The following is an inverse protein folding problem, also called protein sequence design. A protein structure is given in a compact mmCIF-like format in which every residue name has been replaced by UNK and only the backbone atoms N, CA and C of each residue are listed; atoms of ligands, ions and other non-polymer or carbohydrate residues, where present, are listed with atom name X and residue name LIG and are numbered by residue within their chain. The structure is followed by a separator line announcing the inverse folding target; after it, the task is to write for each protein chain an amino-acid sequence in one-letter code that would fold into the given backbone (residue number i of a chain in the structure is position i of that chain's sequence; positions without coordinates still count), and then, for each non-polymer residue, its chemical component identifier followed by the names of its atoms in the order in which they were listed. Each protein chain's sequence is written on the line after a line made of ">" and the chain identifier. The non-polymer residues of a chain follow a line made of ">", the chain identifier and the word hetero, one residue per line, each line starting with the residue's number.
data_IF_594279240419
#
_entry.id   IF_594279240419
#
_cell.length_a   1.000
_cell.length_b   1.000
_cell.length_c   1.000
_cell.angle_alpha   90.00
_cell.angle_beta   90.00
_cell.angle_gamma   90.00
#
_symmetry.space_group_name_H-M   'P 1'
#
loop_
_entity.id
_entity.type
_entity.pdbx_description
1 polymer ?
#
# COMPACT_ATOMS: atom_id res chain seq x y z
N UNK A 1 12.81 28.65 -46.64
CA UNK A 1 12.53 28.35 -44.97
C UNK A 1 11.85 27.27 -44.53
N UNK A 2 11.02 26.55 -45.51
CA UNK A 2 10.58 25.55 -45.89
C UNK A 2 10.51 24.33 -45.20
N UNK A 3 11.79 24.08 -45.19
CA UNK A 3 12.28 22.45 -44.96
C UNK A 3 12.54 22.31 -43.44
N UNK A 4 12.64 23.33 -42.91
CA UNK A 4 13.06 23.78 -41.16
C UNK A 4 11.67 23.19 -40.78
N UNK A 5 11.12 23.64 -40.97
CA UNK A 5 9.25 23.71 -40.39
C UNK A 5 9.05 22.76 -40.69
N UNK A 6 8.78 21.26 -41.70
CA UNK A 6 8.45 20.12 -41.98
C UNK A 6 9.00 19.73 -41.60
N UNK A 7 10.53 19.36 -40.92
CA UNK A 7 11.46 18.52 -39.96
C UNK A 7 10.70 18.92 -38.78
N UNK A 8 10.27 19.60 -38.15
CA UNK A 8 10.21 20.65 -36.87
C UNK A 8 8.77 19.70 -36.36
N UNK A 9 7.82 19.86 -37.57
CA UNK A 9 6.47 18.74 -37.80
C UNK A 9 6.45 17.68 -37.54
N UNK A 10 7.38 16.49 -38.37
CA UNK A 10 7.34 15.26 -38.36
C UNK A 10 8.00 15.13 -37.17
N UNK A 11 9.03 15.67 -36.44
CA UNK A 11 9.53 15.51 -35.03
C UNK A 11 8.84 15.46 -33.90
N UNK A 12 7.52 16.59 -34.05
CA UNK A 12 6.53 16.54 -33.21
C UNK A 12 5.00 15.39 -33.24
N UNK A 13 5.05 15.53 -34.67
CA UNK A 13 4.26 14.72 -34.81
C UNK A 13 4.49 12.65 -34.22
N UNK A 14 6.06 12.21 -34.46
CA UNK A 14 6.37 11.30 -33.94
C UNK A 14 6.56 11.54 -32.26
N UNK A 15 6.83 12.20 -31.94
CA UNK A 15 6.76 12.28 -30.20
C UNK A 15 5.21 12.73 -29.50
N UNK A 16 4.60 13.19 -30.48
CA UNK A 16 3.13 12.90 -30.14
C UNK A 16 2.39 10.95 -30.07
N UNK A 17 3.01 10.62 -31.38
CA UNK A 17 2.29 9.75 -31.28
C UNK A 17 3.02 8.24 -30.94
N UNK A 18 4.60 8.67 -30.08
CA UNK A 18 5.04 7.68 -29.67
C UNK A 18 4.38 7.82 -27.32
N UNK A 19 4.44 9.35 -27.38
CA UNK A 19 3.18 9.50 -26.29
C UNK A 19 2.06 9.34 -26.20
N UNK A 20 1.10 9.28 -27.24
CA UNK A 20 -0.53 8.28 -27.62
C UNK A 20 0.38 6.80 -27.09
N UNK A 21 1.42 6.05 -27.95
CA UNK A 21 0.98 4.99 -28.06
C UNK A 21 1.40 4.52 -25.92
N UNK A 22 2.42 4.97 -25.10
CA UNK A 22 2.72 4.98 -24.05
C UNK A 22 1.76 5.00 -23.28
N UNK A 23 0.72 6.28 -23.57
CA UNK A 23 -0.42 6.58 -23.18
C UNK A 23 -1.30 5.48 -22.73
N UNK A 24 -1.27 5.16 -24.11
CA UNK A 24 -2.55 3.78 -24.28
C UNK A 24 -1.85 2.19 -23.66
N UNK A 25 -0.39 1.91 -23.18
CA UNK A 25 -0.08 0.92 -22.83
C UNK A 25 -0.14 1.41 -21.21
N UNK A 26 0.28 2.57 -20.85
CA UNK A 26 -0.21 2.67 -19.57
C UNK A 26 -1.44 2.34 -18.99
N UNK A 27 -2.74 2.89 -19.92
CA UNK A 27 -4.33 2.85 -19.87
C UNK A 27 -3.96 1.35 -20.14
N UNK A 28 -3.98 0.61 -20.83
CA UNK A 28 -4.04 -1.30 -21.06
C UNK A 28 -3.25 -1.98 -19.58
N UNK A 29 -2.64 -1.73 -19.27
CA UNK A 29 -1.82 -1.87 -17.88
C UNK A 29 -1.86 -1.35 -16.70
N UNK A 30 -2.85 -0.37 -16.54
CA UNK A 30 -3.66 -0.15 -15.41
C UNK A 30 -4.62 -0.79 -15.26
N UNK A 31 -5.65 -0.87 -16.25
CA UNK A 31 -6.68 -1.52 -16.40
C UNK A 31 -6.61 -3.57 -16.09
N UNK A 32 -5.38 -3.73 -16.63
CA UNK A 32 -5.00 -5.72 -16.39
C UNK A 32 -4.55 -5.66 -15.20
N UNK A 33 -3.54 -4.81 -14.74
CA UNK A 33 -3.43 -4.90 -12.87
C UNK A 33 -4.44 -4.61 -12.00
N UNK A 34 -5.36 -3.14 -12.36
CA UNK A 34 -6.27 -3.28 -11.20
C UNK A 34 -7.54 -4.54 -11.74
N UNK A 35 -7.70 -4.92 -12.69
CA UNK A 35 -8.42 -6.35 -12.70
C UNK A 35 -8.09 -7.58 -12.06
N UNK A 36 -6.53 -7.68 -12.20
CA UNK A 36 -5.86 -8.97 -11.61
C UNK A 36 -6.21 -8.61 -10.12
N UNK A 37 -5.76 -7.24 -9.36
CA UNK A 37 -5.95 -7.16 -8.01
C UNK A 37 -7.39 -7.18 -7.06
N UNK A 38 -7.84 -6.32 -8.03
CA UNK A 38 -9.39 -6.83 -7.94
C UNK A 38 -9.91 -7.78 -7.73
N UNK A 39 -9.87 -8.38 -8.57
CA UNK A 39 -10.09 -10.22 -8.58
C UNK A 39 -9.47 -11.10 -7.42
N UNK A 40 -8.53 -10.44 -7.22
CA UNK A 40 -7.64 -11.04 -6.07
C UNK A 40 -8.27 -10.78 -4.57
N UNK A 41 -8.72 -9.58 -4.46
CA UNK A 41 -9.37 -9.23 -3.47
C UNK A 41 -10.64 -9.52 -3.55
N UNK A 42 -11.52 -9.55 -4.08
CA UNK A 42 -12.59 -10.42 -4.43
C UNK A 42 -12.53 -11.71 -4.44
N UNK A 43 -11.87 -12.28 -4.59
CA UNK A 43 -11.78 -14.39 -4.63
C UNK A 43 -11.18 -14.07 -2.99
N UNK A 44 -10.51 -13.53 -2.09
CA UNK A 44 -10.12 -13.56 -0.46
C UNK A 44 -10.95 -12.88 0.19
N UNK A 45 -11.87 -12.42 -0.32
CA UNK A 45 -12.90 -11.59 0.52
C UNK A 45 -13.41 -12.56 1.41
N UNK A 46 -13.67 -13.27 0.89
CA UNK A 46 -14.88 -14.45 2.01
C UNK A 46 -13.61 -14.69 3.03
N UNK A 47 -12.51 -15.00 2.60
CA UNK A 47 -11.66 -15.67 3.48
C UNK A 47 -11.14 -14.80 4.72
N UNK A 48 -11.08 -13.16 4.04
CA UNK A 48 -10.58 -12.22 5.12
C UNK A 48 -11.70 -11.95 6.06
N UNK A 49 -12.78 -12.17 5.63
CA UNK A 49 -14.13 -11.93 6.82
C UNK A 49 -14.37 -13.07 7.59
N UNK A 50 -14.31 -14.35 7.05
CA UNK A 50 -14.06 -15.22 8.02
C UNK A 50 -12.71 -15.23 9.13
N UNK A 51 -11.62 -14.80 8.84
CA UNK A 51 -10.50 -14.84 9.37
C UNK A 51 -10.77 -13.45 10.33
N UNK A 52 -11.32 -12.43 10.16
CA UNK A 52 -11.82 -11.02 10.68
C UNK A 52 -12.87 -11.75 11.47
N UNK A 53 -14.19 -12.47 11.38
CA UNK A 53 -15.18 -12.21 12.32
C UNK A 53 -14.37 -13.75 13.57
N UNK A 54 -13.46 -14.64 12.69
CA UNK A 54 -12.89 -15.45 14.23
C UNK A 54 -11.96 -14.48 15.16
N UNK A 55 -11.10 -13.55 14.44
CA UNK A 55 -10.48 -12.96 15.45
C UNK A 55 -11.08 -12.16 16.27
N UNK A 56 -12.25 -11.59 15.86
CA UNK A 56 -13.02 -10.58 16.95
C UNK A 56 -13.57 -11.76 17.97
N UNK A 57 -14.16 -13.12 17.50
CA UNK A 57 -14.53 -13.47 18.64
C UNK A 57 -13.89 -14.01 19.54
N UNK A 58 -12.52 -14.12 18.93
CA UNK A 58 -11.36 -14.34 20.26
C UNK A 58 -11.00 -13.46 20.92
N UNK A 59 -11.23 -12.39 20.09
CA UNK A 59 -10.72 -11.39 21.02
C UNK A 59 -11.46 -10.72 22.42
N UNK A 60 -12.87 -11.17 21.74
CA UNK A 60 -14.11 -10.95 22.72
C UNK A 60 -13.92 -12.06 24.23
N UNK A 61 -13.77 -13.20 23.35
CA UNK A 61 -13.41 -13.99 24.37
C UNK A 61 -12.35 -14.35 25.65
N UNK A 62 -11.09 -13.59 24.92
CA UNK A 62 -9.95 -13.62 25.78
C UNK A 62 -10.05 -12.31 26.69
N UNK A 63 -10.92 -10.78 26.21
CA UNK A 63 -11.27 -10.20 26.94
C UNK A 63 -12.40 -10.84 28.11
N UNK A 64 -13.42 -11.12 28.05
CA UNK A 64 -14.36 -11.74 28.90
C UNK A 64 -13.16 -12.59 29.99
N UNK A 65 -12.45 -13.53 29.12
CA UNK A 65 -11.89 -14.51 30.28
C UNK A 65 -10.57 -13.90 30.97
N UNK A 66 -10.21 -12.65 30.51
CA UNK A 66 -9.45 -12.13 31.81
C UNK A 66 -10.19 -11.07 32.37
N UNK A 67 -11.38 -10.50 31.78
CA UNK A 67 -12.59 -9.43 32.63
C UNK A 67 -12.81 -10.49 33.62
N UNK A 68 -13.09 -11.53 33.95
CA UNK A 68 -13.76 -12.93 34.65
C UNK A 68 -12.58 -12.84 35.72
N UNK A 69 -11.08 -12.96 35.58
CA UNK A 69 -10.64 -13.37 36.56
C UNK A 69 -10.13 -12.08 36.95
N UNK A 70 -10.46 -11.15 36.71
CA UNK A 70 -10.12 -9.21 37.57
C UNK A 70 -11.27 -9.20 38.02
N UNK A 71 -12.32 -10.07 38.47
CA UNK A 71 -13.67 -9.66 38.69
C UNK A 71 -14.42 -8.55 38.05
N UNK A 72 -14.22 -7.71 37.03
CA UNK A 72 -14.57 -7.06 36.27
C UNK A 72 -14.22 -6.76 34.80
N UNK A 73 -15.54 -7.22 33.65
CA UNK A 73 -15.23 -7.21 32.69
C UNK A 73 -14.30 -6.08 31.59
N UNK A 74 -14.75 -5.23 32.75
CA UNK A 74 -13.96 -3.48 31.99
C UNK A 74 -12.38 -3.72 31.57
N UNK A 75 -11.60 -4.06 33.09
CA UNK A 75 -10.58 -4.34 33.06
C UNK A 75 -9.90 -5.49 32.07
N UNK A 76 -10.49 -6.41 31.31
CA UNK A 76 -10.27 -7.34 30.09
C UNK A 76 -10.57 -6.34 28.96
N UNK A 77 -11.22 -5.78 28.39
CA UNK A 77 -11.38 -4.33 27.42
C UNK A 77 -10.33 -3.70 27.76
N UNK A 78 -9.55 -3.38 28.98
CA UNK A 78 -8.15 -2.53 29.01
C UNK A 78 -6.83 -2.84 28.78
N UNK A 79 -7.11 -4.14 29.06
CA UNK A 79 -5.91 -4.35 28.81
C UNK A 79 -5.79 -5.74 27.46
N UNK A 80 -6.71 -5.80 26.71
CA UNK A 80 -6.94 -5.98 24.91
C UNK A 80 -6.68 -4.95 24.33
N UNK A 81 -7.12 -3.59 24.78
CA UNK A 81 -7.09 -2.34 24.13
C UNK A 81 -5.25 -1.88 23.93
N UNK A 82 -5.04 -2.03 25.42
CA UNK A 82 -3.63 -1.70 25.52
C UNK A 82 -2.97 -2.68 25.03
N UNK A 83 -2.70 -3.85 24.55
CA UNK A 83 -2.04 -5.05 23.72
C UNK A 83 -2.67 -4.22 22.09
N UNK A 84 -3.55 -4.01 21.68
CA UNK A 84 -3.77 -3.61 20.24
C UNK A 84 -2.92 -2.32 20.18
N UNK A 85 -3.03 -1.01 21.04
CA UNK A 85 -2.21 0.22 21.07
C UNK A 85 -1.08 0.31 21.35
N UNK A 86 -0.51 -0.57 21.76
CA UNK A 86 1.09 -0.53 21.40
C UNK A 86 1.67 -1.19 20.37
N UNK A 87 0.76 -2.68 20.17
CA UNK A 87 1.08 -3.02 18.36
C UNK A 87 0.92 -2.16 17.76
N UNK A 88 -0.09 -1.47 17.22
CA UNK A 88 0.04 -0.30 16.56
C UNK A 88 1.19 0.97 16.27
N UNK A 89 1.30 1.63 18.13
CA UNK A 89 2.59 2.28 17.81
C UNK A 89 3.60 1.28 17.49
N UNK A 90 4.00 0.31 18.14
CA UNK A 90 5.15 -0.67 17.44
C UNK A 90 5.38 -0.50 15.73
N UNK A 91 4.15 -1.02 15.10
CA UNK A 91 3.87 -0.65 13.38
C UNK A 91 4.22 0.90 13.17
N UNK A 92 3.80 1.66 13.77
CA UNK A 92 4.40 3.16 13.20
C UNK A 92 5.64 3.60 13.22
N UNK A 93 6.28 2.83 14.52
CA UNK A 93 7.83 3.19 14.33
C UNK A 93 8.63 2.20 13.66
N UNK A 94 8.31 1.20 13.09
CA UNK A 94 8.49 0.36 11.93
C UNK A 94 8.22 1.17 10.67
N UNK A 95 7.16 1.41 10.47
CA UNK A 95 7.32 1.90 9.35
C UNK A 95 7.50 3.44 9.39
N UNK A 96 8.08 3.93 9.83
CA UNK A 96 8.66 5.22 9.96
C UNK A 96 9.76 5.30 9.56
N UNK A 97 10.58 3.78 10.13
CA UNK A 97 12.30 3.61 9.97
C UNK A 97 12.25 2.75 8.39
N UNK A 98 11.02 2.02 7.88
CA UNK A 98 11.55 1.83 6.83
C UNK A 98 11.45 3.07 5.61
N UNK A 99 9.99 4.04 5.95
CA UNK A 99 10.11 4.56 5.11
C UNK A 99 11.86 5.72 5.20
N UNK A 100 12.29 5.83 6.62
CA UNK A 100 13.39 6.55 6.72
C UNK A 100 14.99 5.76 5.52
N UNK A 101 14.71 4.26 5.74
CA UNK A 101 15.70 3.49 4.98
C UNK A 101 15.88 3.83 3.86
N UNK A 102 14.17 3.56 2.89
CA UNK A 102 14.09 3.32 1.59
C UNK A 102 14.70 5.10 0.83
N UNK A 103 14.38 6.00 1.83
CA UNK A 103 14.60 7.23 1.37
C UNK A 103 16.60 7.96 1.70
N UNK A 104 17.24 7.23 2.31
CA UNK A 104 18.32 7.42 2.42
C UNK A 104 18.67 6.58 1.35
N UNK A 105 18.32 5.40 0.92
CA UNK A 105 19.05 4.33 -0.10
C UNK A 105 18.72 5.62 -1.59
N UNK A 106 17.91 5.56 -1.69
CA UNK A 106 17.23 6.55 -2.82
C UNK A 106 18.97 7.95 -3.12
N UNK A 107 18.38 8.64 -1.86
CA UNK A 107 19.05 9.72 -1.95
C UNK A 107 20.70 9.44 -1.95
N UNK A 108 21.37 8.19 -1.72
CA UNK A 108 22.65 8.05 -1.61
C UNK A 108 22.73 7.20 -3.35
N UNK A 109 22.06 6.80 -3.91
CA UNK A 109 22.31 5.83 -5.57
C UNK A 109 22.19 7.38 -6.11
N UNK A 110 21.65 8.70 -6.05
CA UNK A 110 21.33 10.18 -6.87
C UNK A 110 22.50 10.69 -6.38
N UNK A 111 22.80 10.92 -5.42
CA UNK A 111 24.33 11.98 -5.04
C UNK A 111 25.54 11.37 -5.41
N UNK A 112 25.53 10.58 -6.07
CA UNK A 112 26.96 10.07 -6.93
C UNK A 112 27.29 11.38 -7.79
N UNK A 113 28.07 12.20 -7.28
CA UNK A 113 28.94 13.10 -8.37
C UNK A 113 29.56 12.19 -9.11
N UNK A 114 28.90 12.22 -10.22
CA UNK A 114 29.61 11.74 -11.58
C UNK A 114 30.87 12.45 -11.68
N UNK A 115 32.07 11.84 -11.51
CA UNK A 115 33.39 11.73 -11.75
C UNK A 115 33.61 11.61 -13.15
#
# INVERSE_FOLDING_TARGET
>A
METIANSMEIFIKRVEDYGNTRIELAKLMAIDHTSTIVSYILSNMVVILVILFFTLMLSIGIAFWIGDLLGQVYWGFFIVAGVYGIGVLVLLLLFKRIKNRIKNTIVSHLYQPKE
#
